data_IF_125429189678
#
_entry.id   IF_125429189678
#
_cell.length_a   1.000
_cell.length_b   1.000
_cell.length_c   1.000
_cell.angle_alpha   90.00
_cell.angle_beta   90.00
_cell.angle_gamma   90.00
#
_symmetry.space_group_name_H-M   'P 1'
#
loop_
_entity.id
_entity.type
_entity.pdbx_description
1 polymer ?
#
# COMPACT_ATOMS: atom_id res chain seq x y z
N UNK A 1 1.54 16.48 -2.90
CA UNK A 1 2.47 16.19 -3.90
C UNK A 1 2.45 17.00 -4.94
N UNK A 2 3.65 17.89 -5.29
CA UNK A 2 3.47 19.49 -6.22
C UNK A 2 3.76 18.70 -7.50
N UNK A 3 4.30 17.41 -7.78
CA UNK A 3 4.71 17.35 -9.23
C UNK A 3 6.14 16.69 -8.76
N UNK A 4 7.21 16.21 -9.78
CA UNK A 4 8.07 16.11 -9.76
C UNK A 4 9.35 17.04 -10.30
N UNK A 5 8.38 18.11 -11.15
CA UNK A 5 8.88 19.63 -11.94
C UNK A 5 10.59 20.10 -10.77
N UNK A 6 11.61 20.12 -11.58
CA UNK A 6 12.79 20.47 -11.52
C UNK A 6 12.57 22.39 -11.37
N UNK A 7 13.31 22.94 -10.45
CA UNK A 7 12.98 24.45 -9.67
C UNK A 7 13.40 24.82 -11.69
N UNK A 8 15.09 24.79 -11.61
CA UNK A 8 16.32 25.08 -12.78
C UNK A 8 15.53 24.04 -14.22
N UNK A 9 14.51 23.91 -14.77
CA UNK A 9 14.82 23.41 -16.13
C UNK A 9 15.75 23.36 -17.05
N UNK A 10 16.13 22.31 -17.46
CA UNK A 10 17.18 21.91 -18.49
C UNK A 10 16.84 23.15 -20.00
N UNK A 11 17.19 23.31 -21.05
CA UNK A 11 17.18 24.14 -21.86
C UNK A 11 16.49 23.81 -22.59
N UNK A 12 15.43 24.51 -23.69
CA UNK A 12 14.12 23.71 -24.51
C UNK A 12 14.87 22.70 -25.53
N UNK A 13 15.76 22.99 -25.83
CA UNK A 13 16.33 22.07 -27.07
C UNK A 13 16.65 20.70 -26.53
N UNK A 14 17.00 20.30 -25.08
CA UNK A 14 17.33 19.23 -24.46
C UNK A 14 16.07 18.60 -23.72
N UNK A 15 14.72 19.29 -23.87
CA UNK A 15 13.69 18.73 -23.53
C UNK A 15 13.92 17.37 -24.18
N UNK A 16 12.54 16.12 -23.35
CA UNK A 16 12.03 14.86 -23.92
C UNK A 16 11.09 14.66 -23.34
N UNK A 17 10.21 14.09 -24.09
CA UNK A 17 9.03 13.57 -23.92
C UNK A 17 8.93 12.77 -22.51
N UNK A 18 9.57 12.42 -21.98
CA UNK A 18 9.76 11.45 -21.26
C UNK A 18 9.33 12.71 -19.70
N UNK A 19 10.22 13.31 -19.73
CA UNK A 19 10.14 14.55 -19.03
C UNK A 19 8.86 14.79 -18.42
N UNK A 20 8.23 15.24 -19.10
CA UNK A 20 6.72 15.60 -19.17
C UNK A 20 5.80 14.64 -17.71
N UNK A 21 6.49 13.21 -17.89
CA UNK A 21 5.82 12.13 -16.83
C UNK A 21 6.27 12.32 -15.44
N UNK A 22 5.49 13.11 -14.58
CA UNK A 22 4.61 13.14 -13.30
C UNK A 22 5.52 14.63 -12.82
N UNK A 23 5.65 15.34 -14.48
CA UNK A 23 5.97 17.20 -14.42
C UNK A 23 5.28 17.51 -13.55
N UNK A 24 4.24 17.99 -13.81
CA UNK A 24 3.11 18.83 -13.26
C UNK A 24 2.49 17.98 -12.19
N UNK A 25 2.09 18.83 -11.19
CA UNK A 25 1.14 18.65 -9.98
C UNK A 25 -0.38 18.34 -10.42
N UNK A 26 -0.88 17.31 -9.87
CA UNK A 26 -2.26 16.70 -10.39
C UNK A 26 -3.08 18.11 -9.29
N UNK A 27 -4.13 18.36 -10.40
CA UNK A 27 -5.42 19.08 -9.76
C UNK A 27 -6.54 18.51 -9.58
N UNK A 28 -7.35 19.28 -9.27
CA UNK A 28 -8.64 18.99 -8.42
C UNK A 28 -9.40 17.97 -9.13
N UNK A 29 -9.25 18.38 -10.82
CA UNK A 29 -10.24 17.46 -12.01
C UNK A 29 -9.36 15.88 -12.12
N UNK A 30 -7.73 16.17 -11.71
CA UNK A 30 -6.94 14.45 -12.02
C UNK A 30 -7.39 13.49 -10.45
N UNK A 31 -7.69 13.92 -9.67
CA UNK A 31 -8.02 13.44 -7.98
C UNK A 31 -9.64 12.65 -7.77
N UNK A 32 -9.94 11.31 -7.71
CA UNK A 32 -10.73 10.81 -7.35
C UNK A 32 -11.74 11.70 -6.12
N UNK A 33 -12.85 12.23 -6.22
CA UNK A 33 -13.84 12.78 -5.27
C UNK A 33 -13.77 12.09 -4.15
N UNK A 34 -14.03 11.00 -3.95
CA UNK A 34 -14.08 9.93 -2.46
C UNK A 34 -13.02 8.70 -2.58
N UNK A 35 -11.91 8.54 -1.87
CA UNK A 35 -10.82 7.40 -1.88
C UNK A 35 -11.32 6.97 -0.48
N UNK A 36 -11.59 5.06 -0.76
CA UNK A 36 -12.18 4.31 0.54
C UNK A 36 -10.48 3.40 0.98
N UNK A 37 -9.50 4.11 1.58
CA UNK A 37 -7.94 3.27 2.11
C UNK A 37 -8.49 1.65 2.49
N UNK A 38 -7.87 0.61 2.55
CA UNK A 38 -8.22 -0.39 3.13
C UNK A 38 -6.83 -0.14 4.52
N UNK A 39 -7.30 -0.57 5.41
CA UNK A 39 -6.28 -0.64 6.68
C UNK A 39 -5.68 -2.01 6.31
N UNK A 40 -4.43 -2.03 6.50
CA UNK A 40 -3.74 -3.09 6.82
C UNK A 40 -3.33 -3.75 8.18
N UNK A 41 -3.92 -2.71 9.08
CA UNK A 41 -3.02 -2.49 10.41
C UNK A 41 -3.14 -3.26 11.55
N UNK A 42 -4.21 -4.40 10.99
CA UNK A 42 -4.74 -5.81 11.96
C UNK A 42 -3.66 -6.64 11.83
N UNK A 43 -3.08 -7.09 10.12
CA UNK A 43 -2.34 -7.89 9.50
C UNK A 43 -0.74 -7.42 9.52
N UNK A 44 -0.72 -6.20 9.79
CA UNK A 44 1.00 -5.87 10.10
C UNK A 44 0.83 -6.03 11.49
N UNK A 45 0.39 -6.03 12.04
CA UNK A 45 0.44 -6.68 13.75
C UNK A 45 0.56 -8.44 13.78
N UNK A 46 -0.68 -8.87 13.28
CA UNK A 46 0.15 -10.11 13.10
C UNK A 46 0.95 -10.63 12.36
N UNK A 47 1.20 -9.78 11.39
CA UNK A 47 2.45 -10.37 11.09
C UNK A 47 3.88 -10.30 11.58
N UNK A 48 4.00 -8.89 12.50
CA UNK A 48 4.91 -9.27 13.55
C UNK A 48 4.94 -10.24 14.49
N UNK A 49 4.08 -10.98 14.87
CA UNK A 49 3.60 -12.23 15.96
C UNK A 49 4.11 -13.38 15.44
N UNK A 50 4.83 -13.29 13.83
CA UNK A 50 5.14 -14.42 13.66
C UNK A 50 4.41 -15.83 13.02
N UNK A 51 4.62 -16.46 12.83
CA UNK A 51 3.83 -18.37 11.79
C UNK A 51 2.99 -18.62 13.35
N UNK A 52 2.17 -18.90 13.35
CA UNK A 52 1.38 -19.55 14.60
C UNK A 52 2.00 -21.17 14.42
N UNK A 53 2.33 -21.28 15.66
CA UNK A 53 2.78 -22.96 16.13
C UNK A 53 1.31 -23.26 16.81
N UNK A 54 0.99 -24.47 16.88
CA UNK A 54 -0.11 -25.12 17.90
C UNK A 54 1.08 -26.06 18.51
N UNK A 55 1.03 -25.45 20.01
CA UNK A 55 1.71 -26.63 21.15
C UNK A 55 0.33 -26.64 21.89
N UNK A 56 -0.56 -27.01 21.47
CA UNK A 56 -1.60 -27.49 22.81
C UNK A 56 -1.56 -28.95 22.84
N UNK A 57 -1.92 -29.83 23.69
CA UNK A 57 -2.04 -31.20 23.71
C UNK A 57 -3.73 -31.40 23.92
N UNK A 58 -3.67 -32.72 22.96
CA UNK A 58 -5.50 -33.16 23.07
C UNK A 58 -5.75 -33.44 24.39
N UNK A 59 -7.00 -32.80 24.96
CA UNK A 59 -7.47 -33.25 26.05
C UNK A 59 -8.95 -33.59 26.07
N UNK A 60 -9.30 -34.27 25.17
CA UNK A 60 -10.80 -34.65 24.33
C UNK A 60 -10.74 -35.91 25.39
N UNK A 61 -12.08 -36.25 25.94
CA UNK A 61 -12.46 -37.61 26.72
C UNK A 61 -13.17 -38.35 24.96
N UNK A 62 -12.86 -39.51 25.12
CA UNK A 62 -13.38 -40.53 23.94
C UNK A 62 -15.32 -40.02 24.24
N UNK A 63 -15.51 -39.92 23.48
CA UNK A 63 -17.05 -39.96 22.90
C UNK A 63 -17.60 -41.73 22.56
N UNK A 64 -18.57 -41.82 23.40
CA UNK A 64 -18.71 -43.19 23.75
C UNK A 64 -20.11 -42.56 22.43
N UNK A 65 -20.00 -43.72 21.42
CA UNK A 65 -21.15 -44.06 20.56
C UNK A 65 -22.56 -44.65 20.57
N UNK A 66 -23.10 -43.93 21.86
CA UNK A 66 -24.54 -44.09 22.76
C UNK A 66 -25.23 -42.90 22.63
#
# INVERSE_FOLDING_TARGET
>A
FKGYGQDNPPHPCYWKTSMDYGWYAPTIHTVPTTYYPRSQTFSAKLGQAGMYKNCSLNTELDKSLF
#
